data_IF_349449058687
#
_entry.id   IF_349449058687
#
_cell.length_a   1.000
_cell.length_b   1.000
_cell.length_c   1.000
_cell.angle_alpha   90.00
_cell.angle_beta   90.00
_cell.angle_gamma   90.00
#
_symmetry.space_group_name_H-M   'P 1'
#
loop_
_entity.id
_entity.type
_entity.pdbx_description
1 polymer ?
#
# COMPACT_ATOMS: atom_id res chain seq x y z
N UNK A 1 -1.47 21.51 2.02
CA UNK A 1 -2.45 22.20 1.40
C UNK A 1 -2.33 23.57 1.20
N UNK A 2 -3.20 24.21 0.68
CA UNK A 2 -3.85 25.14 0.15
C UNK A 2 -4.92 25.45 1.18
N UNK A 3 -4.38 26.58 1.98
CA UNK A 3 -5.28 26.54 3.19
C UNK A 3 -6.62 26.43 3.17
N UNK A 4 -6.85 27.51 1.70
CA UNK A 4 -8.27 27.57 1.05
C UNK A 4 -9.27 26.21 1.09
N UNK A 5 -8.92 25.54 0.38
CA UNK A 5 -9.16 24.19 0.06
C UNK A 5 -9.07 23.57 1.23
N UNK A 6 -8.22 23.57 2.32
CA UNK A 6 -8.49 22.43 3.57
C UNK A 6 -10.00 23.27 4.03
N UNK A 7 -10.36 24.71 4.09
CA UNK A 7 -11.30 24.92 4.63
C UNK A 7 -13.04 24.45 4.06
N UNK A 8 -12.47 25.16 2.81
CA UNK A 8 -14.01 24.19 1.97
C UNK A 8 -13.67 22.77 1.97
N UNK A 9 -12.96 22.02 2.06
CA UNK A 9 -12.72 20.55 2.72
C UNK A 9 -13.42 20.07 3.90
N UNK A 10 -13.12 20.49 4.56
CA UNK A 10 -14.16 20.74 5.78
C UNK A 10 -15.40 20.84 6.35
N UNK A 11 -16.11 21.97 5.60
CA UNK A 11 -17.16 22.47 5.43
C UNK A 11 -17.87 21.67 4.40
N UNK A 12 -17.32 20.74 3.37
CA UNK A 12 -18.02 19.88 2.48
C UNK A 12 -17.93 18.22 3.26
N UNK A 13 -17.24 18.05 4.58
CA UNK A 13 -17.13 16.69 5.41
C UNK A 13 -18.32 16.61 6.26
N UNK A 14 -18.76 18.16 6.46
CA UNK A 14 -19.59 18.54 7.35
C UNK A 14 -21.06 18.23 6.80
N UNK A 15 -20.95 19.03 5.60
CA UNK A 15 -22.62 18.73 4.70
C UNK A 15 -22.46 17.00 4.90
N UNK A 16 -21.43 16.05 4.56
CA UNK A 16 -22.24 14.77 4.54
C UNK A 16 -22.09 13.96 6.22
N UNK A 17 -22.03 14.66 6.83
CA UNK A 17 -21.55 13.97 8.55
C UNK A 17 -20.61 13.05 8.93
N UNK A 18 -19.28 13.41 7.59
CA UNK A 18 -17.86 12.86 7.48
C UNK A 18 -17.31 13.81 8.31
N UNK A 19 -16.18 13.17 9.05
CA UNK A 19 -14.59 13.75 9.70
C UNK A 19 -13.78 14.07 7.78
N UNK A 20 -12.90 14.85 8.28
CA UNK A 20 -12.00 15.13 7.20
C UNK A 20 -11.54 13.71 6.83
N UNK A 21 -10.77 13.18 7.59
CA UNK A 21 -10.07 12.27 7.08
C UNK A 21 -11.04 11.12 6.61
N UNK A 22 -12.26 10.84 6.73
CA UNK A 22 -13.05 9.53 5.81
C UNK A 22 -13.45 10.51 4.70
N UNK A 23 -13.53 11.90 4.91
CA UNK A 23 -13.99 12.66 3.11
C UNK A 23 -12.61 12.07 2.14
N UNK A 24 -11.63 12.62 2.98
CA UNK A 24 -10.32 12.36 1.75
C UNK A 24 -9.90 10.94 1.66
N UNK A 25 -10.75 10.34 2.35
CA UNK A 25 -10.25 8.64 2.12
C UNK A 25 -11.26 8.32 0.90
N UNK A 26 -12.57 8.33 0.90
CA UNK A 26 -13.44 8.16 -0.22
C UNK A 26 -13.66 9.23 -1.50
N UNK A 27 -12.75 10.35 -1.36
CA UNK A 27 -12.53 10.66 -2.47
C UNK A 27 -11.60 10.79 -3.28
N UNK A 28 -10.72 9.71 -2.56
CA UNK A 28 -9.18 8.90 -2.88
C UNK A 28 -9.62 8.06 -3.48
N UNK A 29 -10.56 7.14 -3.10
CA UNK A 29 -11.48 5.95 -3.09
C UNK A 29 -11.92 5.77 -4.25
N UNK A 30 -12.47 7.09 -4.51
CA UNK A 30 -13.34 7.56 -6.00
C UNK A 30 -13.22 7.75 -6.78
N UNK A 31 -11.60 8.48 -6.63
CA UNK A 31 -10.63 8.92 -8.07
C UNK A 31 -9.87 8.20 -8.34
N UNK A 32 -9.61 6.96 -7.28
CA UNK A 32 -8.85 5.71 -7.35
C UNK A 32 -9.83 4.66 -8.41
N UNK A 33 -10.89 5.17 -8.27
CA UNK A 33 -11.69 4.32 -9.41
C UNK A 33 -12.51 2.89 -8.18
N UNK A 34 -12.58 2.85 -7.30
CA UNK A 34 -12.96 1.75 -6.26
C UNK A 34 -12.61 0.29 -7.29
N UNK A 35 -11.34 0.15 -6.96
CA UNK A 35 -10.35 -1.07 -7.92
C UNK A 35 -10.62 -2.10 -6.38
N UNK A 36 -11.64 -2.51 -6.26
CA UNK A 36 -11.82 -4.11 -5.25
C UNK A 36 -10.33 -4.63 -5.33
N UNK A 37 -9.53 -4.66 -4.40
CA UNK A 37 -7.91 -5.15 -4.57
C UNK A 37 -8.09 -6.13 -4.74
N UNK A 38 -9.13 -7.20 -4.68
CA UNK A 38 -9.01 -8.44 -5.77
C UNK A 38 -9.13 -8.41 -7.10
N UNK A 39 -10.24 -7.42 -7.79
CA UNK A 39 -10.19 -7.25 -9.06
C UNK A 39 -8.98 -6.55 -9.78
N UNK A 40 -8.40 -5.92 -9.00
CA UNK A 40 -7.43 -5.41 -9.88
C UNK A 40 -5.84 -6.17 -10.04
N UNK A 41 -5.81 -6.88 -8.31
CA UNK A 41 -5.09 -8.24 -8.94
C UNK A 41 -5.72 -8.98 -10.07
N UNK A 42 -6.83 -9.58 -10.06
CA UNK A 42 -6.93 -10.40 -11.64
C UNK A 42 -6.77 -9.97 -12.86
N UNK A 43 -6.83 -8.27 -13.08
CA UNK A 43 -6.53 -7.67 -14.26
C UNK A 43 -5.08 -7.88 -14.25
N UNK A 44 -4.45 -7.21 -12.93
CA UNK A 44 -2.65 -7.75 -13.33
C UNK A 44 -2.33 -9.06 -13.68
N UNK A 45 -3.19 -9.76 -13.05
CA UNK A 45 -2.47 -11.47 -13.52
C UNK A 45 -3.05 -11.92 -14.82
N UNK A 46 -3.72 -10.75 -15.71
CA UNK A 46 -4.42 -11.31 -17.00
C UNK A 46 -3.30 -10.23 -17.52
N UNK A 47 -2.81 -8.79 -17.51
CA UNK A 47 -2.03 -8.63 -18.03
C UNK A 47 -0.27 -8.87 -17.94
N UNK A 48 -0.35 -9.46 -16.71
CA UNK A 48 0.96 -10.36 -16.63
C UNK A 48 0.77 -11.70 -17.81
N UNK A 49 -0.21 -12.46 -17.40
CA UNK A 49 -0.24 -13.91 -18.75
C UNK A 49 -0.28 -13.43 -20.66
N UNK A 50 -0.42 -12.12 -20.78
CA UNK A 50 -0.81 -11.25 -21.81
C UNK A 50 0.50 -10.79 -22.21
N UNK A 51 1.73 -9.94 -21.03
CA UNK A 51 2.85 -9.67 -21.54
C UNK A 51 3.88 -10.99 -22.50
N UNK A 52 3.87 -10.70 -23.73
CA UNK A 52 5.22 -11.31 -24.23
C UNK A 52 6.68 -11.46 -23.62
N UNK A 53 6.86 -10.80 -22.66
CA UNK A 53 8.49 -10.67 -21.79
C UNK A 53 8.31 -11.27 -20.12
N UNK A 54 6.51 -11.56 -19.91
CA UNK A 54 6.55 -12.53 -18.72
C UNK A 54 7.31 -13.64 -18.89
N UNK A 55 7.17 -14.46 -19.84
CA UNK A 55 8.08 -15.98 -19.96
C UNK A 55 9.36 -15.75 -19.67
N UNK A 56 9.97 -14.73 -20.43
CA UNK A 56 10.95 -14.34 -20.39
C UNK A 56 11.70 -14.21 -18.68
N UNK A 57 11.32 -13.80 -18.08
CA UNK A 57 10.94 -12.80 -16.65
C UNK A 57 11.08 -14.12 -15.86
N UNK A 58 9.88 -14.95 -15.89
CA UNK A 58 9.54 -16.10 -15.11
C UNK A 58 10.62 -16.93 -15.44
N UNK A 59 11.14 -17.18 -16.76
CA UNK A 59 12.57 -17.88 -16.78
C UNK A 59 13.84 -17.33 -15.94
N UNK A 60 14.09 -16.28 -16.09
CA UNK A 60 15.25 -15.83 -15.64
C UNK A 60 15.55 -16.05 -13.91
N UNK A 61 14.08 -15.92 -13.13
CA UNK A 61 13.52 -16.36 -11.85
C UNK A 61 13.82 -17.54 -11.67
N UNK A 62 13.44 -18.37 -12.64
CA UNK A 62 13.17 -20.50 -12.59
C UNK A 62 13.56 -20.61 -11.93
N UNK A 63 15.13 -20.44 -11.95
CA UNK A 63 16.31 -21.02 -10.95
C UNK A 63 17.03 -20.59 -9.71
N UNK A 64 16.39 -19.66 -9.12
CA UNK A 64 16.40 -18.65 -8.05
C UNK A 64 15.76 -19.59 -6.76
N UNK A 65 16.52 -19.86 -5.52
CA UNK A 65 16.60 -20.47 -4.54
C UNK A 65 15.31 -19.53 -3.99
N UNK A 66 14.06 -19.24 -4.15
CA UNK A 66 13.31 -18.64 -3.55
C UNK A 66 13.26 -18.86 -1.57
N UNK A 67 13.80 -18.57 -1.07
CA UNK A 67 14.04 -19.24 0.36
C UNK A 67 13.03 -18.61 0.87
N UNK A 68 12.04 -18.99 1.64
CA UNK A 68 10.37 -18.60 2.29
C UNK A 68 10.90 -17.23 2.66
N UNK A 69 10.15 -16.35 2.83
CA UNK A 69 10.43 -15.06 3.78
C UNK A 69 10.12 -15.47 5.19
N UNK A 70 11.41 -15.53 5.51
CA UNK A 70 11.40 -15.39 7.11
C UNK A 70 10.26 -14.35 7.77
N UNK A 71 9.53 -14.14 8.40
CA UNK A 71 8.87 -13.44 8.64
C UNK A 71 9.25 -13.12 10.75
N UNK A 72 9.63 -13.97 11.43
CA UNK A 72 10.20 -13.92 12.75
C UNK A 72 11.37 -13.12 12.57
N UNK A 73 12.43 -13.69 11.80
CA UNK A 73 13.74 -12.74 11.53
C UNK A 73 13.52 -10.90 11.02
N UNK A 74 12.58 -11.16 10.17
CA UNK A 74 12.80 -10.23 9.27
C UNK A 74 11.85 -8.80 10.64
N UNK A 75 10.77 -9.76 11.33
CA UNK A 75 10.40 -9.04 12.75
C UNK A 75 11.27 -8.38 13.36
N UNK A 76 12.17 -9.22 14.07
CA UNK A 76 13.44 -9.19 15.15
C UNK A 76 14.01 -7.95 14.18
N UNK A 77 14.47 -7.70 13.03
CA UNK A 77 15.37 -7.19 12.61
C UNK A 77 14.50 -5.18 12.08
N UNK A 78 13.64 -5.76 12.33
CA UNK A 78 12.76 -4.56 12.19
C UNK A 78 12.21 -3.83 13.71
N UNK A 79 12.16 -4.61 14.72
CA UNK A 79 12.00 -4.31 15.93
C UNK A 79 13.50 -3.70 16.52
N UNK A 80 14.39 -4.07 15.88
CA UNK A 80 15.73 -3.74 16.36
C UNK A 80 16.23 -1.98 15.61
N UNK A 81 15.87 -1.84 14.04
CA UNK A 81 15.41 -1.13 13.88
C UNK A 81 14.95 0.22 14.80
N UNK A 82 13.89 0.08 15.02
CA UNK A 82 12.95 1.04 15.90
C UNK A 82 13.41 1.01 16.92
N UNK A 83 14.30 0.24 17.63
CA UNK A 83 14.59 0.29 19.03
C UNK A 83 15.64 1.28 18.57
N UNK A 84 16.98 1.31 17.93
CA UNK A 84 18.18 2.05 17.50
C UNK A 84 17.43 3.44 17.32
N UNK A 85 16.26 3.46 16.41
CA UNK A 85 15.97 4.53 16.14
C UNK A 85 15.16 5.29 17.22
N UNK A 86 14.73 5.05 18.26
CA UNK A 86 13.88 5.74 18.88
C UNK A 86 14.37 5.20 20.56
N UNK A 87 15.46 5.25 21.00
CA UNK A 87 16.45 5.31 21.69
C UNK A 87 15.59 4.03 23.08
N UNK A 88 14.54 2.99 22.87
CA UNK A 88 13.85 2.21 23.66
C UNK A 88 15.14 1.51 23.82
N UNK A 89 15.95 1.15 24.37
CA UNK A 89 17.13 -0.24 24.93
C UNK A 89 16.02 -0.19 26.39
N UNK A 90 15.89 -1.80 26.61
CA UNK A 90 15.25 -2.21 27.65
C UNK A 90 17.01 -2.49 28.32
N UNK A 91 16.74 -1.92 29.70
CA UNK A 91 17.56 -2.23 30.57
C UNK A 91 18.16 -3.54 30.79
#
# INVERSE_FOLDING_TARGET
MDPLLEREMELAAKRQGLTKSQFIINAVERALGRKDPYALYQQVMREMAEDPNCPEVTQAFAGEPHEPYDTERSRAALIAKLRAKHGISAD
#
